data_IF_560075192728
#
_entry.id   IF_560075192728
#
_cell.length_a   1.000
_cell.length_b   1.000
_cell.length_c   1.000
_cell.angle_alpha   90.00
_cell.angle_beta   90.00
_cell.angle_gamma   90.00
#
_symmetry.space_group_name_H-M   'P 1'
#
loop_
_entity.id
_entity.type
_entity.pdbx_description
1 polymer ?
#
# COMPACT_ATOMS: atom_id res chain seq x y z
N UNK A 1 37.56 -2.58 -36.72
CA UNK A 1 36.74 -4.01 -36.74
C UNK A 1 35.66 -4.24 -35.49
N UNK A 2 34.78 -5.11 -36.34
CA UNK A 2 33.59 -5.31 -35.14
C UNK A 2 34.26 -6.32 -34.13
N UNK A 3 34.20 -6.48 -32.72
CA UNK A 3 34.77 -7.07 -31.95
C UNK A 3 33.43 -8.63 -32.17
N UNK A 4 33.99 -9.76 -31.76
CA UNK A 4 33.15 -10.71 -32.33
C UNK A 4 32.06 -10.89 -31.23
N UNK A 5 31.59 -10.21 -30.10
CA UNK A 5 30.38 -10.06 -29.64
C UNK A 5 29.74 -8.51 -30.08
N UNK A 6 30.20 -7.82 -31.28
CA UNK A 6 29.32 -6.49 -31.84
C UNK A 6 28.99 -7.73 -33.36
N UNK A 7 29.80 -8.26 -33.62
CA UNK A 7 29.21 -9.17 -34.67
C UNK A 7 27.70 -10.11 -34.53
N UNK A 8 27.86 -10.91 -33.39
CA UNK A 8 26.60 -11.64 -32.80
C UNK A 8 25.69 -11.13 -32.34
N UNK A 9 25.21 -9.68 -31.93
CA UNK A 9 24.61 -8.61 -31.75
C UNK A 9 23.82 -8.36 -33.17
N UNK A 10 24.57 -7.72 -33.90
CA UNK A 10 24.27 -7.69 -35.25
C UNK A 10 23.59 -8.54 -36.14
N UNK A 11 23.83 -10.20 -35.76
CA UNK A 11 23.30 -11.09 -36.66
C UNK A 11 22.06 -11.19 -35.72
N UNK A 12 22.20 -11.46 -34.48
CA UNK A 12 20.88 -11.42 -33.64
C UNK A 12 19.68 -10.33 -33.99
N UNK A 13 20.06 -9.02 -34.37
CA UNK A 13 18.89 -8.04 -34.75
C UNK A 13 18.39 -8.25 -35.67
N UNK A 14 19.20 -8.50 -36.80
CA UNK A 14 19.08 -9.43 -38.17
C UNK A 14 18.09 -10.21 -38.12
N UNK A 15 17.97 -11.46 -37.32
CA UNK A 15 17.15 -12.46 -36.97
C UNK A 15 15.94 -11.96 -36.75
N UNK A 16 15.79 -11.23 -35.16
CA UNK A 16 14.40 -10.81 -35.02
C UNK A 16 13.61 -10.24 -35.80
N UNK A 17 14.46 -9.10 -37.06
CA UNK A 17 14.04 -8.01 -37.49
C UNK A 17 13.32 -9.05 -39.36
N UNK A 18 13.75 -10.34 -39.40
CA UNK A 18 13.36 -11.15 -40.36
C UNK A 18 11.91 -12.07 -39.72
N UNK A 19 12.25 -12.06 -38.49
CA UNK A 19 11.42 -13.05 -38.18
C UNK A 19 9.95 -11.81 -36.93
N UNK A 20 10.42 -11.00 -37.58
CA UNK A 20 9.22 -10.02 -36.62
C UNK A 20 9.43 -9.92 -35.55
N UNK A 21 10.19 -9.85 -35.02
CA UNK A 21 10.27 -10.01 -33.14
C UNK A 21 10.75 -8.74 -32.59
N UNK A 22 10.49 -7.99 -31.82
CA UNK A 22 10.44 -6.75 -30.91
C UNK A 22 12.06 -7.14 -30.57
N UNK A 23 12.94 -5.57 -30.25
CA UNK A 23 13.85 -5.57 -30.03
C UNK A 23 13.55 -5.75 -28.52
N UNK A 24 14.35 -6.13 -27.49
CA UNK A 24 14.18 -6.19 -25.88
C UNK A 24 15.36 -5.23 -25.66
N UNK A 25 15.01 -4.23 -24.74
CA UNK A 25 16.30 -2.65 -24.55
C UNK A 25 16.89 -2.01 -25.85
N UNK A 26 16.48 -1.90 -26.89
CA UNK A 26 16.67 -1.26 -28.14
C UNK A 26 17.74 0.13 -27.71
N UNK A 27 18.40 0.16 -28.26
CA UNK A 27 19.89 1.38 -28.45
C UNK A 27 19.15 2.03 -29.86
N UNK A 28 19.64 3.12 -30.26
CA UNK A 28 19.40 4.14 -31.53
C UNK A 28 19.91 3.05 -32.67
N UNK A 29 21.09 2.64 -32.78
CA UNK A 29 21.80 1.91 -33.52
C UNK A 29 21.24 0.58 -34.14
N UNK A 30 20.97 0.08 -32.74
CA UNK A 30 20.24 -1.30 -32.97
C UNK A 30 18.41 -1.44 -33.81
N UNK A 31 17.99 -0.40 -33.46
CA UNK A 31 16.34 0.59 -34.02
C UNK A 31 16.72 0.87 -35.49
N UNK A 32 17.95 1.37 -35.52
CA UNK A 32 18.08 1.55 -36.90
C UNK A 32 18.39 0.78 -38.05
N UNK A 33 19.22 -0.49 -37.46
CA UNK A 33 19.84 -1.96 -38.52
C UNK A 33 18.26 -2.62 -38.26
N UNK A 34 17.44 -2.69 -37.39
CA UNK A 34 16.37 -3.69 -37.28
C UNK A 34 14.97 -3.07 -38.35
N UNK A 35 15.07 -2.02 -38.15
CA UNK A 35 14.37 -1.00 -39.42
C UNK A 35 15.15 -1.32 -41.03
N UNK A 36 16.24 -1.41 -41.02
CA UNK A 36 16.84 -1.19 -42.43
C UNK A 36 16.49 -2.89 -42.61
N UNK A 37 16.77 -3.60 -41.91
CA UNK A 37 16.90 -5.21 -42.35
C UNK A 37 15.50 -5.73 -42.38
N UNK A 38 14.26 -5.03 -41.81
CA UNK A 38 12.71 -5.03 -41.97
C UNK A 38 12.36 -4.67 -43.38
N UNK A 39 12.74 -3.84 -43.92
CA UNK A 39 12.55 -2.94 -45.35
C UNK A 39 13.35 -3.79 -46.44
N UNK A 40 14.40 -4.42 -46.26
CA UNK A 40 15.00 -5.46 -47.52
C UNK A 40 14.40 -6.80 -47.27
N UNK A 41 13.69 -7.34 -45.83
CA UNK A 41 13.67 -8.69 -46.06
C UNK A 41 11.97 -9.04 -46.64
N UNK A 42 11.51 -7.75 -46.95
CA UNK A 42 10.40 -7.54 -47.09
C UNK A 42 9.75 -6.79 -48.72
N UNK A 43 10.80 -7.17 -49.15
CA UNK A 43 10.52 -6.41 -50.66
C UNK A 43 8.83 -6.31 -51.13
N UNK A 44 8.00 -7.22 -50.73
CA UNK A 44 6.88 -7.54 -51.42
C UNK A 44 5.65 -6.31 -51.14
N UNK A 45 5.91 -5.26 -49.70
CA UNK A 45 5.34 -4.54 -49.14
C UNK A 45 5.51 -3.03 -49.59
N UNK A 46 5.91 -2.99 -50.53
CA UNK A 46 6.02 -1.55 -51.00
C UNK A 46 3.96 -1.75 -51.68
N UNK A 47 3.33 -1.59 -50.89
CA UNK A 47 1.74 -1.13 -51.07
C UNK A 47 2.22 0.05 -52.17
N UNK A 48 1.89 -0.22 -53.23
CA UNK A 48 2.22 0.40 -54.55
C UNK A 48 0.75 1.70 -54.32
N UNK A 49 1.46 3.01 -54.17
CA UNK A 49 0.37 3.71 -53.17
C UNK A 49 -1.20 3.69 -54.19
N UNK A 50 -2.16 3.27 -53.53
CA UNK A 50 -3.21 3.27 -54.60
C UNK A 50 -3.60 4.61 -54.65
N UNK A 51 -4.28 5.45 -55.41
CA UNK A 51 -4.55 6.82 -55.70
C UNK A 51 -5.14 7.31 -54.58
N UNK A 52 -4.94 8.16 -53.57
CA UNK A 52 -5.30 8.69 -52.42
C UNK A 52 -6.51 8.55 -53.04
N UNK A 53 -7.93 8.67 -52.96
CA UNK A 53 -9.35 9.02 -52.81
C UNK A 53 -9.44 10.29 -52.36
N UNK A 54 -9.64 11.75 -53.05
CA UNK A 54 -9.49 13.02 -52.86
C UNK A 54 -10.89 12.99 -51.51
N UNK A 55 -9.77 13.44 -50.41
CA UNK A 55 -10.33 13.47 -48.79
C UNK A 55 -11.62 14.54 -49.13
N UNK A 56 -12.90 14.10 -48.97
CA UNK A 56 -13.98 15.11 -49.06
C UNK A 56 -14.47 16.10 -47.66
N UNK A 57 -14.72 16.75 -47.78
CA UNK A 57 -14.90 17.36 -46.42
C UNK A 57 -15.90 17.07 -45.25
N UNK A 58 -16.31 16.16 -46.11
CA UNK A 58 -17.61 15.49 -45.45
C UNK A 58 -17.18 14.18 -44.58
N UNK A 59 -16.32 13.63 -44.89
CA UNK A 59 -15.34 12.65 -44.34
C UNK A 59 -14.49 13.38 -43.09
N UNK A 60 -13.49 14.49 -42.65
CA UNK A 60 -13.62 15.41 -41.83
C UNK A 60 -14.49 15.50 -40.59
N UNK A 61 -15.89 15.20 -41.12
CA UNK A 61 -16.59 15.64 -39.68
C UNK A 61 -16.82 14.54 -39.11
N UNK A 62 -17.57 14.29 -37.65
CA UNK A 62 -18.22 13.51 -37.08
C UNK A 62 -19.13 13.04 -37.77
N UNK A 63 -19.64 11.45 -37.52
CA UNK A 63 -21.26 10.87 -37.93
C UNK A 63 -21.69 11.15 -36.93
N UNK A 64 -23.04 10.98 -37.19
CA UNK A 64 -24.42 11.12 -36.15
C UNK A 64 -23.80 10.05 -35.29
N UNK A 65 -23.77 10.27 -34.08
CA UNK A 65 -23.29 9.02 -32.67
C UNK A 65 -22.02 9.49 -32.59
N UNK A 66 -21.56 9.84 -33.33
CA UNK A 66 -19.89 9.92 -32.80
C UNK A 66 -19.10 11.05 -32.32
N UNK A 67 -18.45 11.17 -31.60
CA UNK A 67 -17.88 12.26 -31.67
C UNK A 67 -16.16 12.56 -31.52
N UNK A 68 -15.14 13.30 -31.29
CA UNK A 68 -13.85 13.09 -31.41
C UNK A 68 -13.31 12.99 -30.19
N UNK A 69 -12.48 11.92 -30.20
CA UNK A 69 -12.25 11.18 -28.85
C UNK A 69 -11.14 11.95 -28.03
N UNK A 70 -10.50 12.25 -28.50
CA UNK A 70 -9.44 14.18 -28.19
C UNK A 70 -10.05 15.05 -27.35
N UNK A 71 -11.47 15.97 -28.08
CA UNK A 71 -12.37 16.71 -27.29
C UNK A 71 -13.03 15.97 -26.53
N UNK A 72 -14.09 14.75 -26.49
CA UNK A 72 -14.39 14.39 -25.23
C UNK A 72 -13.59 13.94 -24.26
N UNK A 73 -12.67 13.49 -24.27
CA UNK A 73 -11.57 13.09 -22.95
C UNK A 73 -11.09 15.03 -22.68
N UNK A 74 -10.49 15.40 -23.50
CA UNK A 74 -10.30 17.15 -23.10
C UNK A 74 -11.45 17.57 -22.05
N UNK A 75 -12.84 17.38 -22.69
CA UNK A 75 -13.75 18.43 -22.03
C UNK A 75 -13.95 17.78 -20.74
N UNK A 76 -13.88 16.30 -20.32
CA UNK A 76 -13.90 15.50 -19.23
C UNK A 76 -12.32 15.93 -18.44
N UNK A 77 -11.66 16.96 -18.55
CA UNK A 77 -10.40 16.85 -17.54
C UNK A 77 -9.60 16.39 -17.98
N UNK A 78 -9.02 15.94 -19.20
CA UNK A 78 -7.85 15.15 -19.59
C UNK A 78 -6.89 15.58 -20.51
N UNK A 79 -5.90 16.02 -20.76
CA UNK A 79 -5.18 17.02 -21.62
C UNK A 79 -3.84 16.15 -21.91
N UNK A 80 -3.56 14.95 -22.28
CA UNK A 80 -2.47 13.88 -22.50
C UNK A 80 -3.40 13.21 -22.73
N UNK A 81 -4.18 13.10 -24.02
CA UNK A 81 -4.79 12.33 -25.11
C UNK A 81 -3.37 11.70 -25.90
N UNK A 82 -3.34 11.05 -26.44
CA UNK A 82 -2.66 10.66 -27.20
C UNK A 82 -3.41 9.29 -28.34
N UNK A 83 -2.26 8.90 -29.56
CA UNK A 83 -2.70 7.76 -30.23
C UNK A 83 -1.41 7.29 -30.74
N UNK A 84 -1.65 5.62 -30.21
CA UNK A 84 -0.63 5.05 -30.50
C UNK A 84 -0.77 4.27 -31.60
N UNK A 85 -0.40 4.85 -32.86
CA UNK A 85 0.14 4.66 -34.27
C UNK A 85 0.39 2.86 -34.49
N UNK A 86 1.08 2.74 -33.61
CA UNK A 86 1.40 0.96 -33.61
C UNK A 86 0.19 -0.09 -33.23
N UNK A 87 -0.73 0.37 -32.04
CA UNK A 87 -1.41 -0.38 -31.87
C UNK A 87 -2.51 -0.34 -32.35
N UNK A 88 -2.95 1.12 -32.66
CA UNK A 88 -4.13 1.71 -33.22
C UNK A 88 -4.86 1.73 -32.53
N UNK A 89 -4.65 2.51 -30.82
CA UNK A 89 -4.97 2.75 -29.66
C UNK A 89 -5.16 4.01 -29.65
N UNK A 90 -6.13 5.07 -29.07
CA UNK A 90 -6.47 6.29 -28.19
C UNK A 90 -5.51 5.67 -26.89
N UNK A 91 -4.80 7.07 -26.55
CA UNK A 91 -4.12 6.89 -24.98
C UNK A 91 -4.30 7.94 -24.23
N UNK A 92 -4.16 7.64 -22.98
CA UNK A 92 -5.30 8.79 -21.80
C UNK A 92 -3.96 8.89 -20.76
N UNK A 93 -3.24 9.89 -20.69
CA UNK A 93 -2.65 9.85 -19.13
C UNK A 93 -1.56 8.51 -20.01
N UNK A 94 -1.06 7.87 -20.87
CA UNK A 94 -0.19 7.23 -21.24
C UNK A 94 -1.05 5.53 -21.47
N UNK A 95 -2.48 5.42 -20.82
CA UNK A 95 -2.88 4.35 -20.59
C UNK A 95 -3.51 3.87 -22.10
N UNK A 96 -4.57 2.76 -22.24
CA UNK A 96 -4.73 2.56 -23.19
C UNK A 96 -6.15 2.54 -23.27
N UNK A 97 -7.22 3.43 -23.74
CA UNK A 97 -8.38 4.56 -23.42
C UNK A 97 -9.40 3.26 -24.64
N UNK A 98 -9.07 3.62 -25.92
CA UNK A 98 -10.26 3.03 -26.46
C UNK A 98 -9.57 2.43 -27.88
N UNK A 99 -10.00 1.87 -29.06
CA UNK A 99 -9.58 1.86 -30.30
C UNK A 99 -10.59 2.38 -30.74
N UNK A 100 -10.39 3.64 -31.81
CA UNK A 100 -11.40 4.69 -32.24
C UNK A 100 -12.07 3.81 -33.68
N UNK A 101 -13.14 4.13 -33.96
CA UNK A 101 -14.05 3.76 -35.16
C UNK A 101 -13.24 3.94 -36.40
N UNK A 102 -13.02 5.29 -36.49
CA UNK A 102 -12.05 5.64 -37.56
C UNK A 102 -11.08 7.19 -37.37
N UNK A 103 -10.28 7.02 -38.15
CA UNK A 103 -9.15 8.12 -37.74
C UNK A 103 -9.62 8.88 -39.50
N UNK A 104 -10.17 10.35 -39.40
CA UNK A 104 -9.99 11.10 -40.38
C UNK A 104 -9.55 12.70 -40.14
N UNK A 105 -8.57 13.37 -41.14
CA UNK A 105 -8.04 14.50 -41.02
C UNK A 105 -6.90 14.56 -39.48
N UNK A 106 -6.49 13.67 -39.44
CA UNK A 106 -5.94 13.02 -37.83
C UNK A 106 -6.65 13.21 -36.37
N UNK A 107 -7.52 13.11 -36.51
CA UNK A 107 -8.68 13.20 -36.03
C UNK A 107 -9.37 11.85 -35.54
N UNK A 108 -9.19 11.25 -34.11
CA UNK A 108 -10.03 9.82 -33.62
C UNK A 108 -11.40 10.31 -33.34
N UNK A 109 -12.20 9.29 -33.87
CA UNK A 109 -13.38 9.11 -33.22
C UNK A 109 -14.09 8.18 -33.13
N UNK A 110 -15.03 7.83 -32.06
CA UNK A 110 -15.71 6.78 -31.46
C UNK A 110 -17.22 7.31 -31.46
N UNK A 111 -17.96 6.07 -31.06
CA UNK A 111 -19.39 6.36 -30.59
C UNK A 111 -19.35 7.32 -29.32
N UNK A 112 -20.48 7.42 -28.80
CA UNK A 112 -20.79 7.87 -27.96
C UNK A 112 -20.51 7.19 -26.18
N UNK A 113 -20.97 5.65 -26.90
CA UNK A 113 -20.90 4.92 -25.71
C UNK A 113 -19.76 4.13 -25.66
N UNK A 114 -19.21 4.17 -26.46
CA UNK A 114 -17.42 3.72 -26.62
C UNK A 114 -16.71 4.65 -25.46
N UNK A 115 -17.13 6.27 -25.87
CA UNK A 115 -16.33 7.12 -24.90
C UNK A 115 -16.97 6.98 -23.70
N UNK A 116 -17.98 7.01 -23.74
CA UNK A 116 -18.34 6.59 -21.79
C UNK A 116 -17.61 5.61 -21.06
N UNK A 117 -17.87 4.51 -21.61
CA UNK A 117 -17.44 3.28 -20.95
C UNK A 117 -15.57 3.50 -21.01
N UNK A 118 -14.80 3.92 -22.47
CA UNK A 118 -13.56 3.93 -22.38
C UNK A 118 -13.07 5.27 -21.04
N UNK A 119 -14.16 6.29 -20.74
CA UNK A 119 -13.70 7.08 -19.64
C UNK A 119 -13.98 6.82 -18.49
N UNK A 120 -14.89 5.55 -17.97
CA UNK A 120 -15.14 5.32 -17.51
C UNK A 120 -14.16 4.03 -16.47
N UNK A 121 -13.30 3.47 -17.74
CA UNK A 121 -12.07 2.93 -17.51
C UNK A 121 -10.50 3.27 -16.91
N UNK A 122 -10.89 4.28 -17.92
CA UNK A 122 -9.51 5.14 -17.51
C UNK A 122 -9.29 6.04 -16.17
N UNK A 123 -11.09 5.82 -15.87
CA UNK A 123 -11.26 7.05 -13.99
C UNK A 123 -10.79 5.79 -13.40
N UNK A 124 -11.32 4.51 -13.35
CA UNK A 124 -11.18 3.67 -12.56
C UNK A 124 -9.39 2.89 -12.64
N UNK A 125 -8.84 2.80 -13.70
CA UNK A 125 -7.52 2.63 -13.89
C UNK A 125 -6.71 3.70 -13.11
N UNK A 126 -6.88 4.94 -13.48
CA UNK A 126 -6.12 5.54 -12.41
C UNK A 126 -6.09 5.97 -11.25
N UNK A 127 -7.57 5.44 -10.82
CA UNK A 127 -7.41 5.61 -9.42
C UNK A 127 -7.28 4.00 -8.75
N UNK A 128 -6.59 3.42 -9.41
CA UNK A 128 -6.10 2.17 -8.81
C UNK A 128 -4.35 2.24 -8.90
N UNK A 129 -4.11 3.05 -10.11
CA UNK A 129 -2.52 3.61 -9.99
C UNK A 129 -2.15 4.35 -8.80
N UNK A 130 -3.35 4.98 -8.74
CA UNK A 130 -3.23 6.46 -7.50
C UNK A 130 -3.12 5.62 -6.08
N UNK A 131 -3.88 4.74 -5.79
CA UNK A 131 -3.97 4.10 -4.59
C UNK A 131 -3.23 2.93 -4.61
N UNK A 132 -2.04 2.37 -5.51
CA UNK A 132 -1.01 1.21 -5.52
C UNK A 132 0.27 2.64 -5.23
N UNK A 133 0.53 3.85 -5.99
CA UNK A 133 1.03 4.80 -5.72
C UNK A 133 1.22 4.88 -4.47
N UNK A 134 0.54 5.06 -3.55
CA UNK A 134 0.46 5.66 -2.39
C UNK A 134 0.03 4.12 -1.19
N UNK A 135 -0.08 3.10 -1.58
CA UNK A 135 0.29 1.67 -1.01
C UNK A 135 1.88 1.70 -0.96
N UNK A 136 2.22 1.38 -2.09
CA UNK A 136 3.80 1.84 -1.92
C UNK A 136 4.30 2.90 -1.43
N UNK A 137 4.00 3.96 -1.43
CA UNK A 137 4.46 4.84 0.08
C UNK A 137 4.24 4.40 1.12
N UNK A 138 3.21 4.15 1.52
CA UNK A 138 2.83 3.72 3.46
C UNK A 138 3.54 2.59 3.12
N UNK A 139 3.76 1.10 2.63
CA UNK A 139 4.93 0.21 2.82
C UNK A 139 6.39 0.78 2.93
N UNK A 140 6.86 1.57 2.40
CA UNK A 140 7.92 2.63 3.12
C UNK A 140 8.31 3.32 3.72
N UNK A 141 7.22 3.74 4.17
CA UNK A 141 7.07 3.85 5.87
C UNK A 141 6.74 3.09 6.53
N UNK A 142 6.12 2.09 6.62
CA UNK A 142 6.39 1.19 7.03
C UNK A 142 7.41 0.08 7.30
N UNK A 143 8.23 -0.20 6.18
CA UNK A 143 9.39 -0.54 5.94
C UNK A 143 10.58 0.15 7.13
N UNK A 144 10.37 1.07 7.69
CA UNK A 144 11.36 2.14 8.57
C UNK A 144 11.32 1.23 10.08
N UNK A 145 12.45 0.79 10.48
CA UNK A 145 12.20 0.26 11.86
C UNK A 145 11.88 1.10 12.80
N UNK A 146 10.89 -0.12 13.60
CA UNK A 146 10.32 0.46 14.42
C UNK A 146 11.31 0.85 15.67
N UNK A 147 11.07 2.08 16.15
CA UNK A 147 11.51 3.42 17.16
C UNK A 147 11.87 2.46 18.25
N UNK A 148 13.27 2.01 18.30
CA UNK A 148 14.12 1.28 19.66
C UNK A 148 14.76 2.86 20.33
N UNK A 149 13.89 2.63 21.54
CA UNK A 149 14.72 3.54 22.25
C UNK A 149 16.24 3.98 22.62
N UNK A 150 17.03 4.53 22.41
CA UNK A 150 18.49 5.15 23.11
C UNK A 150 18.41 4.48 24.16
N UNK A 151 19.81 3.84 24.63
CA UNK A 151 20.26 3.72 25.95
C UNK A 151 20.79 5.16 26.47
N UNK A 152 20.35 5.69 27.22
CA UNK A 152 21.11 6.86 28.23
C UNK A 152 22.06 6.84 28.80
N UNK A 153 23.38 7.62 28.06
CA UNK A 153 24.78 7.42 28.14
C UNK A 153 25.24 8.93 28.64
N UNK A 154 25.76 9.33 29.94
CA UNK A 154 25.82 11.03 29.97
C UNK A 154 27.25 10.64 30.01
N UNK A 155 27.91 11.75 29.44
CA UNK A 155 29.91 11.87 29.48
C UNK A 155 29.76 13.67 29.80
N UNK A 156 30.21 13.19 30.57
CA UNK A 156 30.43 14.97 31.44
C UNK A 156 31.95 15.46 31.32
N UNK A 157 33.02 14.79 30.33
CA UNK A 157 33.55 15.48 29.34
C UNK A 157 33.02 16.54 28.12
N UNK A 158 32.25 16.03 27.49
CA UNK A 158 31.16 16.60 26.77
C UNK A 158 30.00 17.62 27.02
N UNK A 159 29.66 17.78 28.42
CA UNK A 159 28.89 18.97 29.18
C UNK A 159 29.71 20.03 28.72
N UNK A 160 29.25 21.09 28.36
CA UNK A 160 29.55 22.47 28.38
C UNK A 160 29.64 23.30 30.01
N UNK A 161 28.30 22.73 30.70
CA UNK A 161 28.61 23.10 32.32
C UNK A 161 29.42 22.62 33.01
N UNK A 162 29.43 21.36 32.93
CA UNK A 162 30.31 20.87 33.46
C UNK A 162 32.24 21.45 33.52
N UNK A 163 32.45 21.72 31.99
CA UNK A 163 33.51 22.10 31.04
C UNK A 163 33.94 23.68 32.12
N UNK A 164 32.75 24.39 32.46
CA UNK A 164 32.87 26.14 32.79
C UNK A 164 32.87 25.77 34.39
N UNK A 165 32.40 24.47 35.06
CA UNK A 165 32.59 24.62 36.53
C UNK A 165 33.85 23.94 36.85
N UNK A 166 34.49 23.47 35.81
CA UNK A 166 36.02 22.81 35.73
C UNK A 166 36.91 23.82 35.90
N UNK A 167 36.74 24.48 34.62
CA UNK A 167 37.79 25.94 34.77
C UNK A 167 37.20 26.63 36.00
N UNK A 168 36.43 27.55 36.17
CA UNK A 168 36.38 27.95 37.62
C UNK A 168 36.96 27.37 38.66
N UNK A 169 36.12 26.13 39.29
CA UNK A 169 37.20 25.61 40.00
C UNK A 169 38.99 25.49 39.96
N UNK A 170 39.47 25.34 38.80
CA UNK A 170 40.78 25.56 38.58
C UNK A 170 41.29 26.97 38.84
N UNK A 171 40.82 28.07 38.24
CA UNK A 171 41.32 29.51 38.44
C UNK A 171 40.94 29.98 39.85
N UNK A 172 39.67 29.22 40.77
CA UNK A 172 39.79 29.33 42.16
C UNK A 172 40.62 28.45 42.97
N UNK A 173 41.02 27.94 42.90
CA UNK A 173 42.50 26.97 43.43
C UNK A 173 43.45 27.86 43.36
N UNK A 174 43.68 28.04 41.95
CA UNK A 174 45.00 28.45 41.97
C UNK A 174 45.39 29.96 42.62
N UNK A 175 44.23 31.20 42.51
CA UNK A 175 43.96 31.44 43.56
C UNK A 175 44.46 31.50 45.28
N UNK A 176 43.37 30.48 45.27
CA UNK A 176 44.29 29.87 46.97
C UNK A 176 45.10 29.20 47.14
N UNK A 177 46.04 28.70 46.19
CA UNK A 177 47.02 27.88 46.08
C UNK A 177 48.16 29.41 46.37
N UNK A 178 47.82 30.63 45.54
CA UNK A 178 48.91 31.85 45.78
C UNK A 178 48.50 32.30 47.22
N UNK A 179 47.51 32.56 47.57
CA UNK A 179 47.47 32.86 48.86
C UNK A 179 48.03 31.65 50.01
N UNK A 180 47.80 30.67 49.77
CA UNK A 180 48.56 29.82 50.84
C UNK A 180 50.32 29.90 50.71
N UNK A 181 50.71 29.94 49.37
CA UNK A 181 52.13 29.75 49.40
C UNK A 181 52.44 31.83 49.90
N UNK A 182 51.92 32.55 49.48
CA UNK A 182 52.29 34.13 50.22
C UNK A 182 52.48 33.83 51.84
N UNK A 183 50.93 33.41 52.29
CA UNK A 183 51.35 32.99 53.77
C UNK A 183 52.47 31.99 53.98
N UNK A 184 52.71 30.96 53.37
CA UNK A 184 53.79 29.80 53.74
C UNK A 184 54.97 31.05 53.59
N UNK A 185 55.61 32.00 52.92
CA UNK A 185 56.39 32.59 52.35
C UNK A 185 56.42 33.78 53.46
N UNK A 186 55.29 34.14 54.00
CA UNK A 186 55.36 35.74 55.14
C UNK A 186 55.94 34.35 56.37
N UNK A 187 55.74 33.17 56.38
CA UNK A 187 55.92 32.57 57.75
C UNK A 187 57.62 31.54 57.76
N UNK A 188 58.22 32.23 56.65
CA UNK A 188 59.50 31.61 55.86
C UNK A 188 59.96 29.73 55.95
N UNK A 189 59.01 29.16 54.99
CA UNK A 189 58.16 27.95 55.04
C UNK A 189 58.65 28.22 53.68
N UNK A 190 59.12 28.42 52.79
CA UNK A 190 59.45 28.41 51.16
C UNK A 190 59.52 27.35 50.71
N UNK A 191 60.76 26.67 50.98
CA UNK A 191 61.52 25.65 50.52
C UNK A 191 61.09 24.15 51.10
N UNK A 192 60.54 23.67 51.31
CA UNK A 192 59.94 22.81 52.08
C UNK A 192 58.58 21.62 50.92
N UNK A 193 59.06 20.26 50.77
CA UNK A 193 58.08 19.12 49.93
C UNK A 193 56.27 19.73 50.72
N UNK A 194 56.40 20.14 52.40
CA UNK A 194 54.65 20.38 52.69
C UNK A 194 53.95 21.48 51.46
N UNK A 195 54.96 22.31 51.12
CA UNK A 195 54.15 23.41 50.43
C UNK A 195 54.19 23.13 49.10
N UNK A 196 54.83 22.07 48.76
CA UNK A 196 54.45 21.52 47.04
C UNK A 196 53.21 20.47 47.31
N UNK A 197 53.34 19.43 48.13
CA UNK A 197 51.79 18.86 48.94
C UNK A 197 50.55 19.46 49.08
N UNK A 198 50.62 20.71 49.99
CA UNK A 198 49.72 21.01 50.48
C UNK A 198 48.94 21.99 49.35
N UNK A 199 49.53 22.79 48.15
CA UNK A 199 49.13 23.32 46.79
C UNK A 199 48.45 22.01 45.79
N UNK A 200 49.02 21.07 45.94
CA UNK A 200 48.79 20.24 45.23
C UNK A 200 47.06 19.19 45.74
N UNK A 201 47.07 19.35 46.98
CA UNK A 201 46.07 19.11 47.39
C UNK A 201 44.76 19.95 47.56
N UNK A 202 45.19 21.41 47.76
CA UNK A 202 44.03 22.14 47.16
C UNK A 202 43.32 22.01 46.13
N UNK A 203 44.68 22.25 44.65
CA UNK A 203 44.14 22.05 43.10
C UNK A 203 43.38 20.67 43.04
N UNK A 204 43.24 19.56 43.84
CA UNK A 204 43.06 18.22 43.77
C UNK A 204 41.18 18.33 44.57
N UNK A 205 41.24 18.78 45.58
CA UNK A 205 40.00 18.76 46.55
C UNK A 205 39.02 20.03 46.08
N UNK A 206 39.87 20.96 45.23
CA UNK A 206 38.70 21.99 44.14
C UNK A 206 38.49 20.88 43.06
N UNK A 207 39.16 20.21 42.63
CA UNK A 207 38.63 19.68 41.60
C UNK A 207 37.45 18.37 41.89
N UNK A 208 38.08 17.55 42.67
CA UNK A 208 37.29 16.56 43.67
C UNK A 208 35.57 16.86 43.86
N UNK A 209 35.70 18.13 44.78
CA UNK A 209 34.63 18.95 44.71
C UNK A 209 33.26 19.00 43.53
N UNK A 210 34.02 19.84 42.43
CA UNK A 210 33.05 19.77 41.14
C UNK A 210 32.91 18.19 41.19
N UNK A 211 33.59 16.93 40.99
CA UNK A 211 33.65 15.85 40.52
C UNK A 211 32.04 15.32 40.92
N UNK A 212 32.63 15.60 43.04
CA UNK A 212 31.41 14.93 43.73
C UNK A 212 30.10 15.46 43.67
N UNK A 213 29.95 16.63 43.56
CA UNK A 213 28.96 17.81 43.59
C UNK A 213 27.98 17.75 42.51
N UNK A 214 28.54 18.14 41.66
CA UNK A 214 28.16 18.40 40.16
C UNK A 214 27.60 17.05 39.33
N UNK A 215 28.19 16.22 39.48
CA UNK A 215 28.18 15.38 38.77
C UNK A 215 26.46 14.99 38.60
N UNK A 216 26.47 14.13 39.46
CA UNK A 216 25.02 13.69 40.53
C UNK A 216 23.67 14.73 39.74
N UNK A 217 24.09 15.92 39.85
CA UNK A 217 22.65 16.96 39.69
C UNK A 217 23.22 17.41 37.85
N UNK A 218 24.06 17.02 37.07
CA UNK A 218 24.09 17.43 35.97
C UNK A 218 23.53 16.11 35.19
N UNK A 219 23.69 14.77 35.52
CA UNK A 219 23.41 13.71 35.45
C UNK A 219 22.02 13.75 35.81
N UNK A 220 21.09 13.66 36.79
CA UNK A 220 19.80 13.94 36.48
C UNK A 220 19.27 15.60 35.14
N UNK A 221 19.74 16.43 35.46
CA UNK A 221 19.38 17.03 33.85
C UNK A 221 19.53 16.98 33.06
N UNK A 222 20.92 16.26 32.84
CA UNK A 222 20.92 15.24 31.26
C UNK A 222 19.81 14.21 30.76
N UNK A 223 19.33 13.43 32.11
CA UNK A 223 18.46 12.21 32.00
C UNK A 223 17.15 13.01 31.74
N UNK A 224 16.93 14.24 32.11
CA UNK A 224 15.49 14.76 31.62
C UNK A 224 15.04 15.39 30.42
N UNK A 225 16.91 15.53 29.62
CA UNK A 225 16.64 16.51 28.61
C UNK A 225 16.42 14.97 27.83
N UNK A 226 16.95 13.97 27.85
CA UNK A 226 16.82 12.88 27.35
C UNK A 226 15.92 12.25 27.35
N UNK A 227 15.17 12.38 28.28
CA UNK A 227 14.12 11.23 28.32
C UNK A 227 12.80 12.58 27.31
N UNK A 228 13.03 14.17 27.44
CA UNK A 228 12.55 14.89 26.78
C UNK A 228 12.34 14.72 25.39
N UNK A 229 13.46 14.26 24.81
CA UNK A 229 14.34 14.30 23.62
C UNK A 229 13.49 13.02 22.71
N UNK A 230 13.60 11.54 24.02
CA UNK A 230 13.08 10.48 23.63
C UNK A 230 11.52 10.68 23.07
N UNK A 231 10.70 11.31 24.30
CA UNK A 231 9.28 10.93 24.08
C UNK A 231 8.91 12.02 22.63
N UNK A 232 9.80 13.11 22.58
CA UNK A 232 9.60 13.94 21.08
C UNK A 232 9.76 12.86 19.93
N UNK A 233 11.08 12.02 20.05
CA UNK A 233 11.66 11.30 19.02
C UNK A 233 10.28 10.21 18.34
N UNK A 234 9.76 9.60 19.85
CA UNK A 234 8.84 8.30 20.15
C UNK A 234 6.96 9.27 19.29
N UNK A 235 6.97 10.52 19.55
CA UNK A 235 6.08 11.37 19.10
C UNK A 235 6.29 11.47 17.78
N UNK A 236 7.49 11.76 16.94
CA UNK A 236 7.16 12.01 15.79
C UNK A 236 7.17 10.91 14.96
N UNK A 237 7.63 9.57 15.54
CA UNK A 237 7.60 8.19 15.36
C UNK A 237 6.30 8.25 14.80
N UNK A 238 5.55 8.29 15.93
CA UNK A 238 3.73 7.87 15.46
C UNK A 238 3.42 8.98 14.55
N UNK A 239 3.69 9.77 14.83
CA UNK A 239 3.26 11.51 14.31
C UNK A 239 2.70 10.76 12.08
N UNK A 240 4.22 10.10 12.35
CA UNK A 240 4.80 9.43 11.19
C UNK A 240 3.56 7.96 10.88
N UNK A 241 3.61 7.80 11.34
CA UNK A 241 2.24 6.09 11.52
C UNK A 241 0.67 6.93 11.48
N UNK A 242 0.76 7.84 12.21
CA UNK A 242 -0.82 8.56 11.98
C UNK A 242 -1.20 9.55 11.01
N UNK A 243 -0.15 9.81 10.17
CA UNK A 243 -0.48 10.21 9.12
C UNK A 243 -0.34 9.06 7.66
N UNK A 244 0.17 8.01 8.26
CA UNK A 244 0.17 6.80 6.66
C UNK A 244 -1.36 6.53 7.20
N UNK A 245 -1.92 6.51 8.32
CA UNK A 245 -3.60 5.75 8.79
C UNK A 245 -3.72 6.91 8.40
N UNK A 246 -3.93 8.09 8.44
CA UNK A 246 -4.85 9.39 7.96
C UNK A 246 -4.51 9.68 6.62
N UNK A 247 -4.08 8.84 5.82
CA UNK A 247 -3.67 8.75 4.30
C UNK A 247 -4.29 7.74 3.23
N UNK A 248 -4.63 6.61 4.43
CA UNK A 248 -5.06 5.54 4.21
C UNK A 248 -6.57 5.60 4.37
N UNK A 249 -6.96 6.40 5.79
CA UNK A 249 -8.58 6.64 5.61
C UNK A 249 -8.95 7.62 4.97
N UNK A 250 -7.85 8.58 4.45
CA UNK A 250 -8.76 9.30 3.22
C UNK A 250 -8.70 8.12 1.62
N UNK A 251 -7.62 7.59 1.41
CA UNK A 251 -7.91 6.55 0.58
C UNK A 251 -8.96 6.20 0.58
N UNK A 252 -9.65 5.22 1.72
CA UNK A 252 -10.58 4.52 1.94
C UNK A 252 -12.00 5.89 1.82
N UNK A 253 -11.70 7.19 2.76
CA UNK A 253 -12.97 7.78 2.56
C UNK A 253 -13.09 8.51 1.84
N UNK A 254 -12.13 8.83 0.38
CA UNK A 254 -12.60 9.27 -0.79
C UNK A 254 -14.08 8.32 -1.52
N UNK A 255 -13.51 6.66 -1.25
CA UNK A 255 -14.90 5.84 -1.66
C UNK A 255 -16.27 6.26 -0.73
N UNK A 256 -15.81 7.17 0.43
CA UNK A 256 -17.24 6.79 1.24
C UNK A 256 -17.42 8.16 1.14
N UNK A 257 -17.43 9.44 0.19
CA UNK A 257 -17.60 10.16 0.03
C UNK A 257 -18.35 9.95 -1.64
N UNK A 258 -18.24 8.98 -1.93
CA UNK A 258 -18.91 7.58 -3.32
C UNK A 258 -20.05 7.38 -2.63
N UNK A 259 -19.45 6.03 -1.93
CA UNK A 259 -20.59 5.60 -1.26
C UNK A 259 -21.66 6.12 -0.41
N UNK A 260 -21.81 7.56 0.03
CA UNK A 260 -22.93 8.43 0.11
C UNK A 260 -23.68 8.32 -0.85
N UNK A 261 -23.52 8.62 -2.02
CA UNK A 261 -23.77 8.73 -3.47
C UNK A 261 -24.52 7.43 -4.22
N UNK A 262 -23.53 6.28 -3.95
CA UNK A 262 -23.88 5.01 -4.18
C UNK A 262 -25.48 4.19 -3.31
N UNK A 263 -24.66 4.65 -2.05
CA UNK A 263 -25.76 4.00 -1.37
C UNK A 263 -27.13 4.56 -1.33
N UNK A 264 -26.81 6.09 -1.72
CA UNK A 264 -28.28 6.43 -2.41
C UNK A 264 -28.95 6.03 -3.20
N UNK A 265 -27.94 6.34 -4.51
CA UNK A 265 -28.58 5.31 -5.80
C UNK A 265 -28.66 3.58 -5.65
N UNK A 266 -28.01 3.22 -4.37
CA UNK A 266 -28.44 2.05 -4.39
C UNK A 266 -29.81 1.93 -3.79
N UNK A 267 -30.07 2.63 -2.30
CA UNK A 267 -31.52 2.85 -1.83
C UNK A 267 -32.57 2.92 -2.63
N UNK A 268 -32.18 4.22 -3.64
CA UNK A 268 -33.22 4.66 -4.72
C UNK A 268 -33.53 3.50 -5.91
N UNK A 269 -32.46 2.42 -6.72
CA UNK A 269 -32.29 1.33 -6.84
C UNK A 269 -33.26 0.64 -6.49
N UNK A 270 -32.57 0.15 -5.47
CA UNK A 270 -33.51 -1.12 -4.39
C UNK A 270 -35.10 -1.10 -4.10
N UNK A 271 -34.81 0.26 -3.97
CA UNK A 271 -36.81 0.96 -3.47
C UNK A 271 -37.14 0.85 -5.23
N UNK A 272 -36.82 1.11 -5.91
CA UNK A 272 -37.25 1.22 -7.41
C UNK A 272 -37.38 -0.65 -8.06
N UNK A 273 -36.61 -1.17 -7.79
CA UNK A 273 -36.45 -2.63 -8.05
C UNK A 273 -37.62 -3.44 -6.93
N UNK A 274 -37.67 -2.86 -5.95
CA UNK A 274 -38.63 -3.72 -5.56
C UNK A 274 -40.38 -2.82 -6.05
N UNK A 275 -40.49 -2.01 -6.31
CA UNK A 275 -41.89 -1.46 -6.90
C UNK A 275 -42.17 -1.79 -8.31
N UNK A 276 -40.72 -2.36 -9.31
CA UNK A 276 -41.47 -3.06 -10.33
C UNK A 276 -41.25 -4.50 -10.17
N UNK A 277 -41.21 -5.26 -8.66
CA UNK A 277 -40.98 -6.83 -8.93
C UNK A 277 -39.73 -7.18 -8.83
N UNK A 278 -38.73 -6.98 -10.23
CA UNK A 278 -37.57 -6.94 -10.31
C UNK A 278 -36.48 -7.74 -9.54
N UNK A 279 -36.90 -7.45 -8.50
CA UNK A 279 -35.62 -8.22 -7.35
C UNK A 279 -36.25 -9.28 -6.81
N UNK A 280 -36.53 -10.34 -7.53
CA UNK A 280 -36.52 -11.83 -6.78
C UNK A 280 -35.87 -12.05 -5.42
N UNK A 281 -35.06 -11.76 -5.31
CA UNK A 281 -34.09 -11.91 -4.25
C UNK A 281 -33.58 -10.83 -2.96
N UNK A 282 -34.65 -10.00 -3.14
CA UNK A 282 -34.71 -8.66 -2.18
C UNK A 282 -34.31 -9.28 -0.46
N UNK A 283 -34.60 -10.30 -0.08
CA UNK A 283 -34.71 -10.83 0.66
C UNK A 283 -33.14 -11.48 0.87
N UNK A 284 -32.47 -12.17 0.30
CA UNK A 284 -30.87 -12.42 0.19
C UNK A 284 -29.85 -11.38 0.34
N UNK A 285 -30.47 -10.03 -0.59
CA UNK A 285 -29.33 -9.05 -0.08
C UNK A 285 -29.67 -8.47 1.02
N UNK A 286 -30.71 -8.52 1.93
CA UNK A 286 -31.01 -7.77 3.31
C UNK A 286 -30.32 -9.17 4.06
N UNK A 287 -30.10 -10.26 3.74
CA UNK A 287 -29.80 -11.05 4.31
C UNK A 287 -28.06 -11.02 4.85
N UNK A 288 -27.47 -10.80 3.04
CA UNK A 288 -26.15 -10.53 2.81
C UNK A 288 -25.93 -10.16 3.97
N UNK A 289 -26.53 -8.33 3.87
CA UNK A 289 -26.14 -6.96 4.80
C UNK A 289 -26.14 -7.26 5.94
N UNK A 290 -26.87 -8.01 6.61
CA UNK A 290 -27.15 -8.52 8.20
C UNK A 290 -25.54 -9.46 8.56
N UNK A 291 -25.35 -10.22 7.51
CA UNK A 291 -24.25 -11.05 7.60
C UNK A 291 -23.04 -10.69 7.45
N UNK A 292 -22.74 -9.56 6.69
CA UNK A 292 -21.42 -8.80 6.94
C UNK A 292 -21.58 -7.59 8.07
N UNK A 293 -22.33 -6.95 8.58
CA UNK A 293 -22.43 -6.35 9.73
C UNK A 293 -22.24 -7.57 10.87
N UNK A 294 -22.78 -8.63 10.82
CA UNK A 294 -22.39 -9.51 11.79
C UNK A 294 -20.83 -9.92 12.13
N UNK A 295 -20.48 -10.32 10.77
CA UNK A 295 -19.45 -10.14 10.71
C UNK A 295 -18.18 -8.81 11.40
N UNK A 296 -18.31 -7.73 10.92
CA UNK A 296 -17.91 -6.90 11.01
C UNK A 296 -18.02 -6.52 12.67
N UNK A 297 -18.75 -7.06 13.20
CA UNK A 297 -19.02 -6.85 14.41
C UNK A 297 -18.28 -8.00 15.47
N UNK A 298 -18.15 -9.03 14.90
CA UNK A 298 -17.41 -10.07 15.71
C UNK A 298 -16.03 -9.83 15.53
N UNK A 299 -15.34 -9.39 14.37
CA UNK A 299 -13.83 -8.45 14.29
C UNK A 299 -13.66 -7.39 14.85
N UNK A 300 -14.16 -6.11 14.93
CA UNK A 300 -13.89 -5.60 15.54
C UNK A 300 -13.88 -6.13 17.06
N UNK A 301 -14.69 -6.50 17.88
CA UNK A 301 -15.43 -7.34 18.80
C UNK A 301 -13.87 -8.04 19.15
N UNK A 302 -13.54 -8.82 18.70
CA UNK A 302 -12.45 -10.02 18.77
C UNK A 302 -11.24 -9.27 18.98
N UNK A 303 -10.76 -8.08 18.37
CA UNK A 303 -10.35 -7.44 18.12
C UNK A 303 -9.43 -6.53 18.93
N UNK A 304 -10.71 -6.44 20.38
CA UNK A 304 -10.18 -5.67 21.45
C UNK A 304 -9.99 -6.47 22.51
N UNK A 305 -8.63 -6.04 23.00
CA UNK A 305 -8.12 -7.12 23.55
C UNK A 305 -8.50 -7.24 25.55
N UNK A 306 -9.04 -6.24 25.69
CA UNK A 306 -9.47 -5.88 26.97
C UNK A 306 -10.95 -6.28 26.97
N UNK A 307 -11.16 -7.15 27.85
CA UNK A 307 -12.71 -7.84 28.40
C UNK A 307 -13.82 -6.43 28.68
N UNK A 308 -13.33 -5.53 29.85
CA UNK A 308 -14.22 -4.34 29.72
C UNK A 308 -15.02 -3.24 28.22
N UNK A 309 -13.68 -3.08 27.70
CA UNK A 309 -13.95 -2.59 26.51
C UNK A 309 -15.15 -3.62 25.40
N UNK A 310 -14.36 -4.76 25.42
CA UNK A 310 -15.27 -4.91 24.81
C UNK A 310 -16.81 -5.70 25.29
N UNK A 311 -16.88 -5.62 26.64
CA UNK A 311 -18.40 -5.77 27.07
C UNK A 311 -19.00 -3.93 26.76
N UNK A 312 -18.39 -3.01 26.98
CA UNK A 312 -19.20 -1.81 26.46
C UNK A 312 -19.26 -1.63 24.91
N UNK A 313 -18.43 -2.18 24.55
CA UNK A 313 -18.79 -2.29 22.95
C UNK A 313 -19.94 -2.81 22.79
N UNK A 314 -19.48 -4.01 22.88
CA UNK A 314 -21.19 -5.15 22.54
C UNK A 314 -22.42 -4.60 23.25
N UNK A 315 -22.18 -3.57 24.39
CA UNK A 315 -23.51 -3.03 24.65
C UNK A 315 -24.14 -2.18 23.73
N UNK A 316 -23.01 -0.93 23.39
CA UNK A 316 -23.10 0.06 22.68
C UNK A 316 -23.41 -0.78 20.69
N UNK A 317 -22.91 -1.45 20.78
CA UNK A 317 -23.41 -2.55 18.95
C UNK A 317 -25.41 -3.11 19.37
N UNK A 318 -25.69 -2.99 20.52
CA UNK A 318 -26.83 -3.82 20.79
C UNK A 318 -27.84 -2.35 21.01
N UNK A 319 -27.20 -1.37 21.68
CA UNK A 319 -28.37 0.05 21.11
C UNK A 319 -28.49 0.58 20.64
N UNK A 320 -27.33 0.59 19.96
CA UNK A 320 -27.38 2.31 18.28
C UNK A 320 -26.34 1.43 17.59
N UNK A 321 -26.14 0.64 17.45
CA UNK A 321 -25.15 -0.22 16.64
C UNK A 321 -23.58 -0.08 16.07
N UNK A 322 -23.40 -0.66 15.08
CA UNK A 322 -21.83 -0.90 15.15
C UNK A 322 -20.88 0.36 15.13
N UNK A 323 -21.41 1.57 14.17
CA UNK A 323 -21.10 2.44 14.08
C UNK A 323 -20.56 3.34 14.98
N UNK A 324 -22.42 3.68 15.72
CA UNK A 324 -21.93 4.20 17.41
C UNK A 324 -21.03 3.66 18.12
N UNK A 325 -21.22 2.36 18.29
CA UNK A 325 -20.34 1.71 19.16
C UNK A 325 -18.56 2.22 18.85
N UNK A 326 -18.20 1.89 17.49
CA UNK A 326 -16.73 2.73 17.10
C UNK A 326 -16.52 3.82 17.52
N UNK A 327 -17.30 5.01 17.10
CA UNK A 327 -17.27 6.32 17.89
C UNK A 327 -16.90 6.34 19.65
N UNK A 328 -17.98 5.61 20.11
CA UNK A 328 -18.33 6.02 21.46
C UNK A 328 -16.68 4.82 22.20
N UNK A 329 -16.25 3.98 21.52
CA UNK A 329 -14.94 3.63 21.67
C UNK A 329 -13.40 4.30 21.39
N UNK A 330 -13.52 5.17 20.59
CA UNK A 330 -12.57 5.88 19.85
C UNK A 330 -12.67 7.23 20.78
N UNK A 331 -13.90 7.36 21.49
CA UNK A 331 -13.78 8.69 22.52
C UNK A 331 -13.37 8.09 23.65
N UNK A 332 -13.67 7.04 24.51
CA UNK A 332 -13.13 6.43 25.58
C UNK A 332 -11.70 5.16 25.40
N UNK A 333 -11.74 4.94 24.45
CA UNK A 333 -10.07 4.09 24.41
C UNK A 333 -9.64 3.69 23.11
N UNK A 334 -8.89 4.81 22.95
CA UNK A 334 -7.96 5.11 21.58
C UNK A 334 -7.53 3.73 21.32
N UNK A 335 -6.90 3.29 21.81
CA UNK A 335 -6.40 1.90 21.57
C UNK A 335 -6.82 0.64 21.57
N UNK A 336 -7.96 0.38 22.04
CA UNK A 336 -9.15 -0.34 21.69
C UNK A 336 -9.78 0.00 19.92
N UNK A 337 -9.92 1.81 20.17
CA UNK A 337 -10.65 1.98 19.01
C UNK A 337 -9.40 1.23 17.75
N UNK A 338 -8.36 1.61 17.24
CA UNK A 338 -7.41 1.29 16.65
C UNK A 338 -6.85 -0.39 16.43
N UNK A 339 -7.27 -0.84 17.22
CA UNK A 339 -7.07 -2.32 17.43
C UNK A 339 -8.14 -2.88 16.27
N UNK A 340 -9.87 -2.35 16.77
CA UNK A 340 -10.91 -2.51 16.17
C UNK A 340 -10.72 -2.10 14.39
N UNK A 341 -10.30 -0.76 14.26
CA UNK A 341 -10.37 -0.23 12.98
C UNK A 341 -9.07 -1.25 11.98
N UNK A 342 -8.45 -1.61 12.68
CA UNK A 342 -7.65 -2.06 11.85
C UNK A 342 -7.59 -3.55 11.84
N UNK A 343 -8.61 -4.56 12.32
CA UNK A 343 -9.47 -5.21 11.87
C UNK A 343 -10.32 -5.66 11.18
N UNK A 344 -11.15 -4.46 10.91
CA UNK A 344 -12.44 -3.94 9.86
C UNK A 344 -11.40 -3.60 8.57
N UNK A 345 -10.29 -2.84 8.95
CA UNK A 345 -9.99 -2.42 7.67
C UNK A 345 -9.38 -3.71 6.39
N UNK A 346 -8.67 -4.68 7.74
CA UNK A 346 -8.22 -5.79 7.33
C UNK A 346 -9.24 -6.98 6.12
N UNK A 347 -10.23 -6.65 6.69
CA UNK A 347 -11.48 -7.26 6.20
C UNK A 347 -12.31 -6.69 4.87
N UNK A 348 -12.20 -5.49 5.09
CA UNK A 348 -12.80 -4.45 3.90
C UNK A 348 -11.56 -5.12 3.25
N UNK A 349 -10.59 -4.98 3.01
CA UNK A 349 -9.48 -5.21 1.79
C UNK A 349 -9.76 -6.33 1.14
N UNK A 350 -9.57 -7.83 2.05
CA UNK A 350 -10.12 -8.72 1.75
C UNK A 350 -11.55 -9.22 1.08
N UNK A 351 -12.38 -8.76 1.37
CA UNK A 351 -13.69 -8.27 0.45
C UNK A 351 -13.84 -7.32 -0.72
N UNK A 352 -13.11 -6.36 -0.78
CA UNK A 352 -12.50 -5.90 -2.01
C UNK A 352 -11.91 -6.94 -2.68
N UNK A 353 -11.42 -7.19 -3.08
CA UNK A 353 -10.37 -8.53 -3.26
C UNK A 353 -10.92 -9.59 -4.05
N UNK A 354 -11.91 -10.24 -3.24
CA UNK A 354 -13.00 -11.19 -3.51
C UNK A 354 -13.88 -10.60 -4.42
N UNK A 355 -14.56 -9.39 -4.02
CA UNK A 355 -15.79 -8.32 -5.31
C UNK A 355 -15.09 -8.26 -6.58
N UNK A 356 -13.57 -7.66 -6.72
CA UNK A 356 -12.99 -7.41 -7.47
C UNK A 356 -12.56 -8.38 -8.68
N UNK A 357 -12.16 -9.89 -8.05
CA UNK A 357 -11.86 -11.14 -8.17
C UNK A 357 -13.40 -11.59 -8.84
N UNK A 358 -14.14 -11.85 -8.45
CA UNK A 358 -15.57 -11.79 -8.79
C UNK A 358 -16.37 -11.32 -9.86
N UNK A 359 -15.99 -9.55 -10.12
CA UNK A 359 -15.94 -8.64 -11.43
C UNK A 359 -15.24 -9.17 -12.31
N UNK A 360 -13.82 -9.40 -12.22
CA UNK A 360 -12.86 -9.67 -13.18
C UNK A 360 -13.05 -11.05 -14.23
N UNK A 361 -13.67 -12.50 -12.94
CA UNK A 361 -13.88 -13.18 -13.25
C UNK A 361 -15.06 -13.61 -14.62
N UNK A 362 -15.87 -12.36 -14.33
CA UNK A 362 -17.38 -12.15 -15.14
C UNK A 362 -17.03 -11.26 -16.26
N UNK A 363 -16.15 -10.70 -16.75
CA UNK A 363 -15.88 -9.74 -17.43
C UNK A 363 -15.05 -10.75 -18.35
N UNK A 364 -13.94 -11.41 -17.79
CA UNK A 364 -12.73 -11.89 -19.12
C UNK A 364 -12.85 -13.68 -19.31
N UNK A 365 -14.11 -14.04 -19.19
CA UNK A 365 -14.75 -15.23 -19.88
C UNK A 365 -15.54 -15.22 -21.01
N UNK A 366 -14.25 -15.73 -22.25
CA UNK A 366 -15.78 -15.85 -23.52
C UNK A 366 -16.17 -16.71 -23.45
N UNK A 367 -17.64 -16.94 -23.26
CA UNK A 367 -18.80 -17.68 -23.85
C UNK A 367 -18.40 -19.10 -23.07
N UNK A 368 -17.73 -19.40 -22.10
CA UNK A 368 -17.87 -20.62 -21.73
C UNK A 368 -19.19 -21.03 -20.67
N UNK A 369 -19.66 -22.60 -20.65
CA UNK A 369 -21.16 -22.77 -19.79
C UNK A 369 -21.33 -21.78 -18.59
N UNK A 370 -21.86 -20.97 -18.30
CA UNK A 370 -21.37 -20.10 -16.97
C UNK A 370 -22.15 -21.38 -15.69
N UNK A 371 -20.81 -21.00 -15.11
CA UNK A 371 -21.24 -21.38 -14.04
C UNK A 371 -21.97 -21.16 -13.09
N UNK A 372 -22.83 -21.12 -12.46
CA UNK A 372 -23.88 -21.14 -11.90
C UNK A 372 -24.41 -20.99 -10.31
N UNK A 373 -23.11 -22.04 -10.19
CA UNK A 373 -22.46 -22.62 -8.47
C UNK A 373 -22.71 -21.79 -7.40
N UNK A 374 -21.99 -21.61 -5.93
CA UNK A 374 -21.42 -21.48 -5.19
C UNK A 374 -20.62 -20.12 -5.39
N UNK A 375 -19.99 -19.27 -5.18
CA UNK A 375 -18.77 -18.84 -5.17
C UNK A 375 -17.71 -19.16 -3.79
N UNK A 376 -16.65 -19.10 -4.45
CA UNK A 376 -15.37 -19.57 -3.66
C UNK A 376 -15.75 -19.20 -1.89
N UNK A 377 -16.11 -17.86 -1.41
CA UNK A 377 -16.55 -17.08 -0.39
C UNK A 377 -17.99 -17.85 0.31
N UNK A 378 -18.49 -18.70 -0.82
CA UNK A 378 -20.36 -19.07 -0.13
C UNK A 378 -19.43 -20.22 0.19
N UNK A 379 -19.13 -21.28 -0.20
CA UNK A 379 -18.17 -22.32 -0.06
C UNK A 379 -17.45 -22.67 1.19
N UNK A 380 -16.58 -21.17 1.81
CA UNK A 380 -15.59 -21.41 3.01
C UNK A 380 -16.85 -20.92 3.89
N UNK A 381 -17.70 -20.22 3.50
CA UNK A 381 -19.02 -19.97 4.59
C UNK A 381 -19.48 -21.26 5.35
N UNK A 382 -20.24 -22.13 3.83
CA UNK A 382 -20.85 -22.76 4.55
C UNK A 382 -20.22 -24.17 4.72
N UNK A 383 -19.02 -24.24 4.09
CA UNK A 383 -18.08 -25.50 5.87
C UNK A 383 -17.71 -24.85 6.70
N UNK A 384 -17.43 -23.51 6.84
CA UNK A 384 -17.24 -23.03 8.40
C UNK A 384 -18.61 -23.17 9.35
N UNK A 385 -19.60 -22.95 8.94
CA UNK A 385 -20.78 -22.68 9.57
C UNK A 385 -21.33 -24.42 9.65
N UNK A 386 -20.74 -25.45 8.77
CA UNK A 386 -21.04 -26.84 9.31
C UNK A 386 -19.99 -27.95 9.97
N UNK A 387 -18.43 -26.72 9.88
CA UNK A 387 -17.49 -27.66 10.82
C UNK A 387 -17.04 -26.92 11.94
N UNK A 388 -17.90 -25.41 12.15
CA UNK A 388 -17.75 -24.88 13.57
C UNK A 388 -16.34 -25.37 14.16
N UNK A 389 -16.32 -25.16 15.31
CA UNK A 389 -14.90 -25.16 16.23
C UNK A 389 -14.33 -26.88 15.80
N UNK A 390 -14.69 -27.35 15.29
CA UNK A 390 -14.25 -28.68 14.99
C UNK A 390 -13.33 -28.69 13.70
N UNK A 391 -13.36 -27.37 12.86
CA UNK A 391 -12.67 -26.80 11.27
C UNK A 391 -11.28 -27.31 11.65
N UNK A 392 -10.45 -26.92 12.71
CA UNK A 392 -9.00 -27.35 13.35
C UNK A 392 -8.74 -28.84 13.67
N UNK A 393 -10.00 -29.77 13.97
CA UNK A 393 -9.64 -31.22 13.91
C UNK A 393 -9.99 -31.85 13.01
N UNK A 394 -10.30 -31.31 11.84
CA UNK A 394 -10.99 -31.66 10.88
C UNK A 394 -10.24 -32.39 9.73
N UNK A 395 -9.89 -33.51 9.40
CA UNK A 395 -9.01 -33.98 8.49
C UNK A 395 -8.82 -33.10 7.56
N UNK A 396 -7.64 -32.73 6.66
CA UNK A 396 -7.60 -32.03 5.74
C UNK A 396 -8.08 -32.49 4.34
N UNK A 397 -7.93 -33.78 4.40
CA UNK A 397 -8.36 -34.61 3.46
C UNK A 397 -10.57 -34.14 3.06
N UNK A 398 -10.89 -34.54 4.63
CA UNK A 398 -12.37 -34.47 4.35
C UNK A 398 -12.83 -32.56 3.91
N UNK A 399 -12.01 -32.10 4.20
CA UNK A 399 -12.44 -30.13 4.05
C UNK A 399 -11.96 -30.43 2.38
N UNK A 400 -10.98 -30.85 1.90
CA UNK A 400 -10.37 -30.49 0.67
C UNK A 400 -11.58 -31.31 -0.23
N UNK A 401 -12.27 -32.90 -0.52
CA UNK A 401 -12.90 -33.20 -0.66
C UNK A 401 -14.37 -32.28 -0.60
N UNK A 402 -15.01 -31.48 0.62
CA UNK A 402 -16.17 -30.95 0.56
C UNK A 402 -15.58 -29.83 -0.35
N UNK A 403 -14.80 -29.60 -0.09
CA UNK A 403 -14.31 -27.74 -1.53
C UNK A 403 -14.51 -28.56 -2.29
N UNK A 404 -14.50 -29.66 -3.07
CA UNK A 404 -14.12 -30.09 -4.95
C UNK A 404 -15.35 -30.68 -5.09
N UNK A 405 -16.39 -30.78 -3.88
CA UNK A 405 -17.68 -31.09 -3.89
C UNK A 405 -18.73 -30.28 -4.38
N UNK A 406 -18.52 -28.86 -4.29
CA UNK A 406 -19.03 -28.00 -4.62
C UNK A 406 -18.65 -27.15 -6.37
N UNK A 407 -17.98 -28.04 -6.67
CA UNK A 407 -17.51 -28.12 -8.42
C UNK A 407 -16.97 -26.40 -8.51
N UNK A 408 -15.91 -25.57 -7.59
CA UNK A 408 -15.56 -24.75 -8.02
C UNK A 408 -14.94 -24.44 -9.06
N UNK A 409 -15.31 -23.04 -10.17
CA UNK A 409 -14.32 -22.74 -11.21
C UNK A 409 -12.72 -23.03 -10.86
N UNK A 410 -11.53 -23.88 -11.71
CA UNK A 410 -10.29 -23.45 -11.51
C UNK A 410 -9.91 -22.76 -10.94
N UNK A 411 -9.26 -22.82 -10.03
CA UNK A 411 -8.25 -21.95 -8.92
C UNK A 411 -9.29 -21.26 -8.06
N UNK A 412 -10.57 -21.13 -8.08
CA UNK A 412 -11.67 -20.92 -6.94
C UNK A 412 -11.57 -21.76 -5.78
N UNK A 413 -11.65 -23.36 -6.43
CA UNK A 413 -11.64 -24.38 -5.16
C UNK A 413 -9.64 -24.01 -4.73
N UNK A 414 -8.59 -23.96 -4.77
CA UNK A 414 -7.66 -23.48 -4.29
C UNK A 414 -7.92 -22.51 -2.98
N UNK A 415 -8.45 -21.16 -3.56
CA UNK A 415 -8.62 -20.09 -3.11
C UNK A 415 -9.53 -20.30 -1.67
N UNK A 416 -10.45 -21.08 -2.22
CA UNK A 416 -11.31 -21.88 -1.03
C UNK A 416 -10.33 -22.70 0.25
N UNK A 417 -9.78 -23.64 -0.15
CA UNK A 417 -9.05 -24.32 0.40
C UNK A 417 -7.66 -23.71 1.33
N UNK A 418 -7.25 -23.01 0.48
CA UNK A 418 -6.09 -21.99 1.30
C UNK A 418 -6.71 -21.30 2.37
N UNK A 419 -8.25 -20.53 1.95
CA UNK A 419 -8.70 -20.24 3.35
C UNK A 419 -9.44 -20.68 4.41
N UNK A 420 -9.19 -22.22 4.42
CA UNK A 420 -9.93 -23.04 5.04
C UNK A 420 -8.75 -23.66 5.98
N UNK A 421 -7.69 -23.40 5.55
CA UNK A 421 -5.82 -23.33 6.45
C UNK A 421 -5.64 -24.61 6.11
N UNK A 422 -6.02 -24.67 4.48
CA UNK A 422 -4.77 -25.44 3.66
C UNK A 422 -3.45 -24.74 3.40
N UNK A 423 -2.43 -25.71 3.13
CA UNK A 423 -0.89 -24.63 2.23
C UNK A 423 -1.55 -25.54 0.97
N UNK A 424 -0.73 -24.89 0.17
CA UNK A 424 -0.53 -25.16 -0.97
C UNK A 424 0.12 -26.91 -1.34
N UNK A 425 1.21 -27.34 -0.39
CA UNK A 425 1.35 -28.50 -0.32
C UNK A 425 0.79 -29.40 0.30
N UNK A 426 -0.30 -28.98 1.00
CA UNK A 426 -1.74 -30.17 1.40
C UNK A 426 -2.57 -30.18 -0.30
N UNK A 427 -2.73 -29.13 -0.88
CA UNK A 427 -3.26 -29.31 -1.93
C UNK A 427 -3.01 -30.09 -2.75
N UNK A 428 -1.87 -29.96 -3.57
CA UNK A 428 -0.67 -30.72 -4.00
C UNK A 428 -0.99 -32.41 -4.04
N UNK A 429 -0.60 -32.49 -2.41
CA UNK A 429 -0.80 -34.00 -2.48
C UNK A 429 -1.82 -34.51 -2.41
N UNK A 430 -3.25 -33.98 -2.01
CA UNK A 430 -4.54 -34.00 -2.28
C UNK A 430 -4.77 -34.51 -3.88
N UNK A 431 -4.63 -33.21 -4.43
CA UNK A 431 -4.67 -33.59 -5.99
C UNK A 431 -4.04 -34.97 -6.60
N UNK A 432 -2.95 -34.99 -5.99
CA UNK A 432 -2.48 -36.41 -6.38
C UNK A 432 -3.02 -37.57 -5.90
N UNK A 433 -3.73 -37.41 -4.70
CA UNK A 433 -4.01 -38.53 -3.47
C UNK A 433 -5.34 -38.79 -4.11
N UNK A 434 -6.11 -38.03 -5.22
CA UNK A 434 -7.62 -37.74 -5.31
C UNK A 434 -7.88 -38.35 -6.89
N UNK A 435 -6.63 -37.97 -7.33
CA UNK A 435 -6.54 -38.24 -8.92
C UNK A 435 -6.90 -36.01 -9.84
N UNK A 436 -7.36 -35.41 -8.81
CA UNK A 436 -7.45 -34.07 -9.51
C UNK A 436 -6.43 -33.52 -10.13
N UNK A 437 -5.40 -34.55 -11.14
CA UNK A 437 -4.53 -33.56 -11.70
C UNK A 437 -4.94 -32.58 -12.82
N UNK A 438 -4.03 -31.22 -12.30
CA UNK A 438 -4.24 -30.65 -13.06
C UNK A 438 -4.35 -30.60 -15.30
N UNK A 439 -5.44 -30.82 -15.55
CA UNK A 439 -5.73 -30.78 -16.98
C UNK A 439 -5.91 -31.85 -17.50
N UNK A 440 -7.12 -31.99 -17.87
CA UNK A 440 -7.37 -32.15 -19.76
C UNK A 440 -8.43 -31.12 -19.73
N UNK A 441 -8.37 -30.42 -20.86
CA UNK A 441 -9.08 -29.88 -21.71
C UNK A 441 -10.40 -30.70 -22.08
#
# INVERSE_FOLDING_TARGET
MLTASQLANQAEIQRKAKAGIPLTNPTASSTALYKQTQTTANPGLQKVAQPVKPITASSLMAQPGEAGVRKYFNDNGYSNVGYDKARGMVTVNGMDALAPSRIAGGTSYASNDALAASLSKVRNTEMGNKVNGQLANIEELLKKPSYTPGQFNYDASADPIYQAALARAKTNAQGASGDAMAELNKRGILDSTITGDRVAGIQQDAVNQVDSELIPQLTQQAYQRWQNEENMKYQQSRDSVGDAGNLLSQLMGVDQANRGNDQQQWDNRFQYGQAIGQFGNGQQTLQNKQNQENMAYQRARDAIGDKQWQAQFDQSVKQFGLNYALQQLSENNQAAYQQAQIALSQDDNLRQWSQLDATLAQQNAPQAPKYSGMSSSQVVSSIRTQLGDNLAKTPKDQIYQQVVAFGLPDGQDEQAMLALGLTKADIQALDKKFGVGAGKP
#
